data_IF_505200705980
#
_entry.id   IF_505200705980
#
_cell.length_a   1.000
_cell.length_b   1.000
_cell.length_c   1.000
_cell.angle_alpha   90.00
_cell.angle_beta   90.00
_cell.angle_gamma   90.00
#
_symmetry.space_group_name_H-M   'P 1'
#
loop_
_entity.id
_entity.type
_entity.pdbx_description
1 polymer ?
#
# COMPACT_ATOMS: atom_id res chain seq x y z
N UNK A 1 7.33 -5.35 18.28
CA UNK A 1 7.47 -4.85 17.05
C UNK A 1 8.12 -6.37 15.97
N UNK A 2 7.26 -6.72 15.06
CA UNK A 2 7.16 -7.49 13.67
C UNK A 2 7.74 -7.69 12.87
N UNK A 3 8.78 -7.86 12.13
CA UNK A 3 9.00 -7.19 10.73
C UNK A 3 8.98 -8.45 9.67
N UNK A 4 8.20 -8.94 8.47
CA UNK A 4 7.80 -9.17 7.45
C UNK A 4 9.35 -8.72 6.69
N UNK A 5 9.99 -9.72 6.32
CA UNK A 5 11.42 -10.02 5.21
C UNK A 5 11.70 -11.06 4.85
N UNK A 6 11.53 -10.94 3.64
CA UNK A 6 12.56 -11.87 2.83
C UNK A 6 13.64 -11.67 1.51
N UNK A 7 14.80 -12.46 1.60
CA UNK A 7 15.74 -11.79 1.03
C UNK A 7 15.53 -11.56 -0.61
N UNK A 8 14.73 -12.31 -1.21
CA UNK A 8 14.10 -13.15 -2.53
C UNK A 8 13.77 -11.23 -3.29
N UNK A 9 12.96 -10.53 -2.10
CA UNK A 9 12.01 -9.30 -2.60
C UNK A 9 13.06 -8.23 -3.55
N UNK A 10 14.35 -8.55 -3.11
CA UNK A 10 15.54 -7.02 -3.65
C UNK A 10 15.74 -7.19 -5.22
N UNK A 11 15.22 -8.90 -5.60
CA UNK A 11 16.15 -9.58 -6.95
C UNK A 11 14.47 -9.07 -7.76
N UNK A 12 13.76 -9.12 -7.75
CA UNK A 12 12.68 -8.96 -8.49
C UNK A 12 12.76 -7.21 -9.55
N UNK A 13 12.40 -7.43 -10.37
CA UNK A 13 12.85 -6.33 -11.69
C UNK A 13 12.06 -5.81 -12.85
N UNK A 14 11.09 -4.78 -12.53
CA UNK A 14 9.84 -4.81 -13.65
C UNK A 14 10.95 -3.85 -14.55
N UNK A 15 11.92 -3.98 -15.59
CA UNK A 15 12.41 -3.44 -16.41
C UNK A 15 13.06 -2.55 -16.42
N UNK A 16 14.02 -2.26 -17.55
CA UNK A 16 14.98 -1.31 -18.10
C UNK A 16 14.17 0.03 -17.81
N UNK A 17 14.77 1.45 -17.22
CA UNK A 17 14.10 2.94 -17.10
C UNK A 17 13.25 2.82 -16.15
N UNK A 18 12.49 1.64 -15.37
CA UNK A 18 11.13 1.34 -15.12
C UNK A 18 11.54 2.19 -13.73
N UNK A 19 10.86 3.13 -13.12
CA UNK A 19 10.80 3.69 -11.45
C UNK A 19 11.13 3.26 -10.15
N UNK A 20 9.44 1.86 -10.56
CA UNK A 20 9.56 1.16 -9.61
C UNK A 20 11.20 0.29 -9.35
N UNK A 21 11.79 -0.21 -8.04
CA UNK A 21 12.81 -0.63 -7.75
C UNK A 21 12.52 -1.38 -6.40
N UNK A 22 12.23 -2.81 -6.60
CA UNK A 22 12.02 -3.16 -5.20
C UNK A 22 13.28 -4.27 -4.65
N UNK A 23 14.41 -3.53 -4.93
CA UNK A 23 15.60 -3.52 -4.46
C UNK A 23 15.86 -2.54 -3.24
N UNK A 24 15.17 -1.46 -3.15
CA UNK A 24 15.19 -0.72 -2.27
C UNK A 24 14.84 -1.51 -0.74
N UNK A 25 14.08 -2.22 -0.92
CA UNK A 25 13.30 -3.09 0.27
C UNK A 25 14.58 -3.78 0.76
N UNK A 26 15.84 -4.28 -0.10
CA UNK A 26 16.74 -4.80 0.36
C UNK A 26 17.98 -3.80 0.64
N UNK A 27 18.10 -2.29 0.53
CA UNK A 27 19.03 -1.94 0.75
C UNK A 27 18.15 -1.46 2.33
N UNK A 28 16.93 -0.95 2.75
CA UNK A 28 16.39 -0.95 3.81
C UNK A 28 16.72 -2.16 4.96
N UNK A 29 16.24 -3.49 4.52
CA UNK A 29 17.09 -4.82 5.35
C UNK A 29 18.85 -4.44 5.75
N UNK A 30 19.39 -4.10 4.62
CA UNK A 30 20.84 -3.98 5.10
C UNK A 30 21.07 -2.87 6.25
N UNK A 31 20.57 -1.36 6.07
CA UNK A 31 20.57 -0.71 6.81
C UNK A 31 19.90 -0.76 8.08
N UNK A 32 19.50 -1.56 8.32
CA UNK A 32 18.22 -1.93 10.15
C UNK A 32 19.33 -3.04 10.32
N UNK A 33 19.92 -3.41 9.40
CA UNK A 33 21.24 -4.61 10.10
C UNK A 33 22.47 -4.35 10.89
N UNK A 34 22.55 -3.10 9.78
CA UNK A 34 24.16 -2.30 10.26
C UNK A 34 23.60 -1.32 11.18
N UNK A 35 22.74 -0.61 11.20
CA UNK A 35 22.08 -0.20 12.70
C UNK A 35 22.14 -1.09 13.80
N UNK A 36 21.93 -2.35 13.74
CA UNK A 36 21.43 -3.32 14.66
C UNK A 36 20.35 -3.34 15.52
N UNK A 37 19.69 -2.82 14.09
CA UNK A 37 17.81 -2.87 15.05
C UNK A 37 17.33 -4.08 15.13
N UNK A 38 17.55 -5.14 14.32
CA UNK A 38 17.62 -6.50 13.72
C UNK A 38 17.00 -6.59 15.94
N UNK A 39 18.11 -6.73 16.86
CA UNK A 39 18.60 -7.04 17.85
C UNK A 39 17.17 -6.91 18.49
N UNK A 40 16.27 -5.79 18.36
CA UNK A 40 14.68 -4.87 18.95
C UNK A 40 13.94 -5.54 18.43
N UNK A 41 13.80 -6.18 17.12
CA UNK A 41 12.47 -6.80 16.77
C UNK A 41 12.29 -8.01 16.23
N UNK A 42 11.19 -8.88 16.07
CA UNK A 42 11.15 -10.11 15.70
C UNK A 42 10.96 -10.11 14.23
N UNK A 43 11.64 -11.10 13.48
CA UNK A 43 11.94 -11.09 12.16
C UNK A 43 11.48 -12.27 11.59
N UNK A 44 10.72 -11.82 10.70
CA UNK A 44 9.83 -12.99 10.12
C UNK A 44 9.95 -13.39 8.29
N UNK A 45 10.06 -14.60 7.81
CA UNK A 45 9.39 -14.34 6.79
C UNK A 45 8.54 -14.65 5.96
N UNK A 46 7.50 -13.90 4.68
CA UNK A 46 6.70 -14.00 4.98
C UNK A 46 6.26 -15.21 4.33
N UNK A 47 5.33 -15.92 4.19
CA UNK A 47 4.56 -16.98 3.04
C UNK A 47 4.29 -16.21 2.33
N UNK A 48 4.41 -17.31 1.05
CA UNK A 48 3.80 -16.64 -0.49
C UNK A 48 2.66 -16.55 0.19
N UNK A 49 1.81 -15.94 0.02
CA UNK A 49 0.28 -15.61 -0.23
C UNK A 49 -0.16 -16.29 -1.28
N UNK A 50 -1.45 -17.21 -0.83
CA UNK A 50 -1.71 -18.21 -2.01
C UNK A 50 -3.04 -17.13 -3.07
N UNK A 51 -3.47 -18.11 -3.88
CA UNK A 51 -4.48 -17.51 -5.19
C UNK A 51 -5.81 -17.40 -3.97
N UNK A 52 -6.34 -18.68 -3.25
CA UNK A 52 -7.35 -18.35 -2.22
C UNK A 52 -6.94 -16.83 -1.43
N UNK A 53 -6.44 -16.83 -0.70
CA UNK A 53 -5.79 -15.10 0.04
C UNK A 53 -6.18 -14.46 -0.98
N UNK A 54 -5.49 -14.24 -1.89
CA UNK A 54 -5.70 -12.91 -2.94
C UNK A 54 -7.49 -12.99 -3.37
N UNK A 55 -7.73 -13.85 -3.65
CA UNK A 55 -9.12 -14.09 -4.33
C UNK A 55 -9.92 -13.51 -3.26
N UNK A 56 -9.98 -13.39 -1.81
CA UNK A 56 -10.82 -12.91 -1.12
C UNK A 56 -11.49 -11.08 -1.27
N UNK A 57 -10.42 -10.99 -2.26
CA UNK A 57 -10.78 -9.05 -2.36
C UNK A 57 -10.94 -9.34 -4.01
N UNK A 58 -9.60 -9.70 -4.40
CA UNK A 58 -9.54 -9.78 -6.20
C UNK A 58 -10.64 -10.85 -6.72
N UNK A 59 -10.72 -10.70 -8.12
CA UNK A 59 -11.70 -11.37 -9.33
C UNK A 59 -10.50 -12.87 -9.13
N UNK A 60 -11.16 -13.96 -9.67
CA UNK A 60 -10.51 -15.22 -9.48
C UNK A 60 -9.94 -15.25 -11.06
N UNK A 61 -10.63 -14.59 -12.11
CA UNK A 61 -9.99 -14.08 -13.12
C UNK A 61 -8.74 -13.41 -13.33
N UNK A 62 -8.70 -12.22 -12.50
CA UNK A 62 -7.34 -11.58 -12.64
C UNK A 62 -6.41 -12.58 -11.74
N UNK A 63 -6.51 -13.07 -10.66
CA UNK A 63 -5.70 -13.75 -10.09
C UNK A 63 -4.91 -14.68 -10.75
N UNK A 64 -5.79 -15.50 -11.46
CA UNK A 64 -5.47 -16.40 -12.35
C UNK A 64 -4.62 -16.20 -13.18
N UNK A 65 -5.12 -15.14 -14.21
CA UNK A 65 -4.03 -14.25 -15.08
C UNK A 65 -2.91 -14.10 -14.61
N UNK A 66 -2.93 -13.12 -13.59
CA UNK A 66 -1.33 -12.70 -12.64
C UNK A 66 -0.40 -14.18 -12.42
N UNK A 67 -1.17 -15.10 -12.43
CA UNK A 67 -0.43 -16.73 -11.67
C UNK A 67 -0.13 -17.04 -13.13
N UNK A 68 -0.77 -16.71 -14.44
CA UNK A 68 -0.08 -17.73 -15.68
C UNK A 68 0.61 -16.84 -16.31
N UNK A 69 0.45 -15.88 -16.46
CA UNK A 69 1.05 -14.68 -17.33
C UNK A 69 2.62 -14.39 -16.69
N UNK A 70 3.62 -14.62 -18.29
CA UNK A 70 5.17 -14.93 -18.24
C UNK A 70 5.36 -13.67 -19.06
N UNK A 71 6.68 -13.30 -19.16
CA UNK A 71 7.28 -12.79 -20.27
C UNK A 71 7.27 -13.51 -22.00
N UNK A 72 7.41 -15.03 -21.62
CA UNK A 72 7.58 -15.95 -22.68
C UNK A 72 6.02 -16.62 -23.35
N UNK A 73 4.63 -15.69 -22.54
CA UNK A 73 3.64 -16.15 -23.15
C UNK A 73 2.77 -14.91 -22.93
N UNK A 74 4.02 -13.45 -23.56
CA UNK A 74 3.28 -12.10 -23.22
C UNK A 74 1.74 -12.42 -24.56
N UNK A 75 2.35 -12.75 -25.35
CA UNK A 75 1.57 -12.35 -27.22
C UNK A 75 0.54 -13.62 -27.10
N UNK A 76 0.40 -14.40 -26.31
CA UNK A 76 -1.21 -14.98 -25.96
C UNK A 76 -1.77 -14.69 -25.23
N UNK A 77 -1.52 -13.76 -24.83
CA UNK A 77 -2.38 -12.53 -23.41
C UNK A 77 -2.77 -11.51 -23.68
N UNK A 78 -2.38 -11.28 -24.73
CA UNK A 78 -2.87 -9.59 -25.01
C UNK A 78 -4.04 -8.60 -24.66
N UNK A 79 -5.12 -9.53 -25.77
CA UNK A 79 -6.51 -9.04 -24.73
C UNK A 79 -6.63 -8.86 -22.88
N UNK A 80 -5.91 -9.48 -22.41
CA UNK A 80 -6.15 -9.92 -20.98
C UNK A 80 -5.20 -8.75 -20.44
N UNK A 81 -4.05 -8.84 -21.09
CA UNK A 81 -3.25 -7.48 -20.66
C UNK A 81 -4.23 -5.78 -20.58
N UNK A 82 -4.86 -6.29 -22.14
CA UNK A 82 -5.41 -5.06 -22.13
C UNK A 82 -6.39 -4.95 -20.88
N UNK A 83 -7.76 -5.99 -20.81
CA UNK A 83 -8.34 -6.04 -19.83
C UNK A 83 -7.91 -5.61 -18.50
N UNK A 84 -6.91 -6.12 -18.26
CA UNK A 84 -6.38 -5.97 -16.76
C UNK A 84 -5.22 -4.86 -16.39
N UNK A 85 -4.91 -3.78 -17.05
CA UNK A 85 -4.23 -2.95 -17.25
C UNK A 85 -3.13 -3.69 -17.18
N UNK A 86 -2.00 -4.08 -17.96
CA UNK A 86 -0.73 -4.97 -17.08
C UNK A 86 -0.31 -4.94 -18.77
N UNK A 87 1.02 -4.07 -18.93
CA UNK A 87 1.46 -3.44 -19.92
C UNK A 87 2.65 -2.73 -19.34
N UNK A 88 2.30 -1.48 -19.59
CA UNK A 88 3.24 0.20 -19.65
C UNK A 88 3.61 0.20 -18.66
N UNK A 89 2.75 0.73 -17.61
CA UNK A 89 2.61 1.06 -16.02
C UNK A 89 3.23 0.01 -15.58
N UNK A 90 2.59 -1.25 -15.64
CA UNK A 90 2.24 -2.10 -14.85
C UNK A 90 2.98 -3.41 -15.80
N UNK A 91 4.51 -3.52 -15.87
CA UNK A 91 4.94 -4.22 -17.13
C UNK A 91 4.59 -6.05 -16.45
N UNK A 92 4.78 -7.00 -17.53
CA UNK A 92 4.85 -8.16 -17.12
C UNK A 92 6.64 -8.41 -17.04
N UNK A 93 6.86 -8.81 -15.94
CA UNK A 93 8.06 -9.30 -15.14
C UNK A 93 8.15 -10.55 -14.78
N UNK A 94 9.71 -11.31 -15.01
CA UNK A 94 10.09 -12.72 -14.39
C UNK A 94 9.70 -12.98 -12.84
N UNK A 95 9.07 -13.40 -12.23
CA UNK A 95 8.82 -13.89 -10.95
C UNK A 95 7.66 -12.37 -10.77
N UNK A 96 6.81 -11.99 -11.50
CA UNK A 96 5.63 -11.32 -11.22
C UNK A 96 4.94 -11.69 -10.14
N UNK A 97 4.10 -12.55 -10.19
CA UNK A 97 3.34 -13.57 -9.11
C UNK A 97 3.93 -13.80 -8.17
N UNK A 98 5.33 -14.37 -7.96
CA UNK A 98 5.82 -14.58 -6.40
C UNK A 98 6.40 -13.25 -5.85
N UNK A 99 6.41 -12.45 -6.55
CA UNK A 99 6.75 -10.56 -5.87
C UNK A 99 5.74 -10.06 -4.99
N UNK A 100 4.06 -10.44 -6.27
CA UNK A 100 2.57 -10.28 -5.87
C UNK A 100 2.81 -11.24 -4.20
N UNK A 101 2.80 -12.59 -4.52
CA UNK A 101 2.70 -13.38 -3.05
C UNK A 101 3.71 -13.24 -2.06
N UNK A 102 5.31 -12.29 -2.13
CA UNK A 102 5.70 -11.69 -0.93
C UNK A 102 5.10 -10.63 -0.36
N UNK A 103 4.89 -9.66 -1.50
CA UNK A 103 4.44 -8.53 -0.56
C UNK A 103 3.37 -8.95 -0.22
N UNK A 104 2.23 -9.66 -0.36
CA UNK A 104 0.73 -9.99 0.10
C UNK A 104 1.06 -10.47 1.53
N UNK A 105 1.73 -11.83 1.35
CA UNK A 105 2.36 -12.54 2.37
C UNK A 105 2.63 -12.06 3.60
N UNK A 106 3.79 -10.34 3.56
CA UNK A 106 3.61 -10.33 5.10
C UNK A 106 3.15 -9.00 5.54
N UNK A 107 2.06 -8.42 4.63
CA UNK A 107 1.07 -7.81 4.95
C UNK A 107 -0.25 -8.55 5.78
N UNK A 108 -0.48 -9.78 4.80
CA UNK A 108 -1.64 -10.50 5.76
C UNK A 108 -1.41 -11.48 6.86
N UNK A 109 0.35 -11.50 7.15
CA UNK A 109 0.69 -12.53 8.07
C UNK A 109 1.22 -11.17 9.24
N UNK A 110 1.17 -10.16 8.88
CA UNK A 110 1.32 -8.87 10.11
C UNK A 110 -0.21 -8.85 10.54
N UNK A 111 -0.89 -9.01 9.58
CA UNK A 111 -2.58 -8.71 10.39
C UNK A 111 -2.88 -9.60 11.30
N UNK A 112 -2.85 -10.87 10.63
CA UNK A 112 -2.93 -12.27 12.10
C UNK A 112 -2.35 -12.01 12.86
N UNK A 113 -0.90 -11.87 13.10
CA UNK A 113 -0.04 -11.33 13.95
C UNK A 113 -0.60 -10.75 15.17
N UNK A 114 -1.53 -8.93 14.48
CA UNK A 114 -2.16 -8.03 15.40
C UNK A 114 -3.47 -8.40 16.02
N UNK A 115 -4.22 -9.39 15.17
CA UNK A 115 -5.47 -10.00 15.15
C UNK A 115 -5.16 -11.29 16.66
N UNK A 116 -4.57 -11.82 16.67
CA UNK A 116 -3.96 -12.55 17.74
C UNK A 116 -3.03 -12.28 18.64
N UNK A 117 -3.23 -10.64 18.72
CA UNK A 117 -2.76 -10.25 19.76
C UNK A 117 -1.00 -10.51 20.12
N UNK A 118 -0.14 -10.85 18.98
CA UNK A 118 1.46 -11.65 19.65
C UNK A 118 2.42 -10.20 19.17
N UNK A 119 1.67 -9.18 18.95
CA UNK A 119 2.11 -7.52 18.41
C UNK A 119 1.79 -6.84 18.48
N UNK A 120 2.03 -5.32 18.66
CA UNK A 120 1.49 -4.45 19.00
C UNK A 120 1.97 -3.50 17.64
N UNK A 121 2.59 -3.70 17.07
CA UNK A 121 3.14 -3.34 15.98
C UNK A 121 4.36 -4.19 14.79
N UNK A 122 3.57 -4.57 13.45
CA UNK A 122 3.81 -5.43 12.00
C UNK A 122 4.03 -4.34 11.51
N UNK A 123 5.54 -4.57 10.38
CA UNK A 123 5.93 -3.72 9.45
C UNK A 123 6.20 -4.86 8.50
N UNK A 124 6.08 -4.39 6.95
CA UNK A 124 6.18 -4.83 5.86
C UNK A 124 6.37 -4.05 4.98
N UNK A 125 7.84 -3.66 4.87
CA UNK A 125 7.81 -2.63 3.40
C UNK A 125 7.92 -3.29 1.84
N UNK A 126 8.08 -4.42 1.89
CA UNK A 126 7.36 -4.64 0.84
C UNK A 126 5.94 -4.86 0.36
N UNK A 127 5.19 -4.29 1.63
CA UNK A 127 3.78 -3.93 0.90
C UNK A 127 3.56 -2.30 0.59
N UNK A 128 2.06 -2.42 0.76
CA UNK A 128 1.81 -0.80 0.75
C UNK A 128 1.50 -0.65 -0.62
N UNK A 129 0.83 -1.20 -1.54
CA UNK A 129 0.42 -1.56 -3.22
C UNK A 129 -0.71 -0.68 -3.70
N UNK A 130 -1.13 0.41 -2.96
CA UNK A 130 -2.88 1.07 -3.00
C UNK A 130 -3.41 1.32 -4.03
N UNK A 131 -2.66 1.09 -5.33
CA UNK A 131 -3.46 1.35 -6.20
C UNK A 131 -3.60 0.12 -6.95
N UNK A 132 -3.97 -1.06 -6.59
CA UNK A 132 -4.19 -2.32 -7.16
C UNK A 132 -5.98 -2.37 -7.27
N UNK A 133 -6.31 -2.23 -8.01
CA UNK A 133 -7.75 -2.21 -8.33
C UNK A 133 -8.46 -4.34 -8.21
N UNK A 134 -9.95 -3.91 -7.61
CA UNK A 134 -10.63 -5.55 -7.56
C UNK A 134 -9.82 -6.27 -8.63
N UNK A 135 -9.82 -5.98 -10.19
CA UNK A 135 -9.89 -6.60 -11.36
C UNK A 135 -8.83 -5.91 -12.30
N UNK A 136 -7.97 -5.03 -12.26
CA UNK A 136 -7.22 -4.39 -12.68
C UNK A 136 -5.38 -4.26 -12.31
N UNK A 137 -4.58 -3.90 -12.76
CA UNK A 137 -3.05 -3.28 -12.10
C UNK A 137 -3.48 -1.92 -12.19
N UNK A 138 -2.85 -1.31 -11.19
CA UNK A 138 -2.59 0.49 -11.66
C UNK A 138 -1.61 0.54 -11.09
N UNK A 139 -0.92 1.84 -11.44
CA UNK A 139 0.21 2.50 -11.03
C UNK A 139 1.46 1.92 -9.70
N UNK A 140 1.96 0.78 -10.47
CA UNK A 140 3.46 -0.64 -10.32
C UNK A 140 2.36 -1.37 -9.46
N UNK A 141 1.08 -1.37 -9.05
CA UNK A 141 0.43 -2.01 -8.29
C UNK A 141 -0.25 -3.20 -8.86
N UNK A 142 -0.10 -4.51 -8.76
CA UNK A 142 -1.05 -5.86 -9.55
C UNK A 142 -1.70 -6.38 -8.09
N UNK A 143 -1.58 -6.45 -6.96
CA UNK A 143 -2.49 -7.20 -6.10
C UNK A 143 -2.08 -5.77 -5.25
N UNK A 144 -3.41 -5.65 -4.27
CA UNK A 144 -3.55 -4.76 -3.28
C UNK A 144 -4.01 -5.30 -1.76
N UNK A 145 -2.16 -5.85 -1.29
CA UNK A 145 -1.80 -6.21 0.06
C UNK A 145 -2.54 -5.68 1.20
N UNK A 146 -2.73 -4.87 0.87
CA UNK A 146 -3.20 -3.40 2.17
C UNK A 146 -5.03 -4.00 2.06
N UNK A 147 -5.85 -4.06 1.35
CA UNK A 147 -7.27 -4.70 1.37
C UNK A 147 -7.33 -5.71 2.17
N UNK A 148 -6.38 -6.55 1.55
CA UNK A 148 -6.57 -7.97 2.20
C UNK A 148 -6.08 -8.44 3.61
N UNK A 149 -5.15 -6.73 3.93
CA UNK A 149 -4.68 -6.97 5.50
C UNK A 149 -5.62 -6.40 6.42
N UNK A 150 -6.42 -4.95 5.76
CA UNK A 150 -7.47 -4.63 6.14
C UNK A 150 -8.83 -5.96 6.49
N UNK A 151 -8.88 -6.58 5.39
CA UNK A 151 -10.13 -7.72 5.75
C UNK A 151 -10.17 -8.77 6.67
N UNK A 152 -8.72 -9.36 6.74
CA UNK A 152 -7.87 -9.59 7.56
C UNK A 152 -8.12 -9.12 9.23
N UNK A 153 -8.01 -7.98 9.05
CA UNK A 153 -8.18 -7.25 10.65
C UNK A 153 -9.73 -6.90 10.88
N UNK A 154 -10.53 -6.97 9.91
CA UNK A 154 -11.86 -6.98 10.04
C UNK A 154 -12.40 -8.13 10.67
N UNK A 155 -11.97 -8.80 10.80
CA UNK A 155 -12.37 -10.43 11.62
C UNK A 155 -12.53 -10.08 12.97
N UNK A 156 -11.66 -9.49 13.58
CA UNK A 156 -11.68 -8.76 14.96
C UNK A 156 -11.69 -7.55 15.39
N UNK A 157 -11.67 -6.65 14.57
CA UNK A 157 -12.01 -4.94 14.79
C UNK A 157 -13.33 -4.40 14.08
N UNK A 158 -13.99 -4.19 14.96
CA UNK A 158 -14.85 -3.39 14.59
C UNK A 158 -15.09 -2.55 13.25
N UNK A 159 -13.97 -1.55 13.65
CA UNK A 159 -13.43 -0.27 12.50
C UNK A 159 -11.76 -0.43 12.49
N UNK A 160 -11.43 -0.51 11.66
CA UNK A 160 -9.93 0.04 11.05
C UNK A 160 -9.65 1.24 10.67
N UNK A 161 -8.76 1.90 10.86
CA UNK A 161 -8.39 3.06 9.90
C UNK A 161 -6.88 2.55 9.20
N UNK A 162 -7.03 3.21 7.91
CA UNK A 162 -6.36 3.35 7.15
C UNK A 162 -5.74 4.68 6.74
N UNK A 163 -4.59 5.06 6.85
CA UNK A 163 -3.74 6.34 6.86
C UNK A 163 -2.83 6.37 5.89
N UNK A 164 -2.66 6.95 4.75
CA UNK A 164 -1.98 6.72 3.67
C UNK A 164 -1.37 8.57 3.61
N UNK A 165 0.43 8.20 3.28
CA UNK A 165 1.16 9.25 3.43
C UNK A 165 2.15 9.47 2.16
N UNK A 166 1.33 8.39 1.38
CA UNK A 166 2.15 8.36 -0.38
C UNK A 166 1.62 9.63 -0.96
N UNK A 167 2.83 10.44 -1.99
CA UNK A 167 2.25 11.13 -2.56
C UNK A 167 0.95 11.12 -3.34
N UNK A 168 0.75 10.22 -3.79
CA UNK A 168 -0.35 9.76 -4.83
C UNK A 168 -1.51 9.25 -3.93
N UNK A 169 -2.42 9.39 -3.96
CA UNK A 169 -4.14 9.13 -3.73
C UNK A 169 -4.30 7.33 -3.91
N UNK A 170 -4.00 6.93 -2.59
CA UNK A 170 -4.38 5.20 -2.31
C UNK A 170 -6.16 4.94 -2.77
N UNK A 171 -6.13 5.17 -4.01
CA UNK A 171 -7.32 5.01 -4.54
C UNK A 171 -8.02 4.00 -4.22
N UNK A 172 -6.73 3.26 -4.79
CA UNK A 172 -7.38 1.43 -4.78
C UNK A 172 -8.18 0.73 -3.08
N UNK A 173 -7.25 1.66 -2.17
CA UNK A 173 -8.08 1.32 -0.76
C UNK A 173 -9.09 1.93 -0.76
N UNK A 174 -8.98 3.17 -0.80
CA UNK A 174 -10.33 4.05 -0.70
C UNK A 174 -11.60 2.88 -1.79
N UNK A 175 -11.53 3.32 -3.10
CA UNK A 175 -12.63 2.29 -3.53
C UNK A 175 -13.00 0.99 -3.07
N UNK A 176 -11.96 0.15 -2.59
CA UNK A 176 -12.43 -1.11 -2.11
C UNK A 176 -13.83 -1.15 -0.54
N UNK A 177 -13.30 0.22 -0.05
CA UNK A 177 -14.21 0.80 0.88
C UNK A 177 -15.02 1.62 1.42
N UNK A 178 -15.53 1.74 0.09
CA UNK A 178 -15.89 3.83 -0.45
C UNK A 178 -17.85 3.37 -0.03
N UNK A 179 -17.84 2.29 0.34
CA UNK A 179 -19.69 1.93 0.52
C UNK A 179 -19.93 1.30 2.12
N UNK A 180 -18.24 0.86 2.88
CA UNK A 180 -18.98 0.94 4.49
C UNK A 180 -18.22 1.95 5.31
N UNK A 181 -18.67 1.57 6.66
CA UNK A 181 -18.64 2.35 8.20
C UNK A 181 -17.81 1.86 8.70
N UNK A 182 -16.95 0.70 8.34
CA UNK A 182 -16.08 -0.48 9.09
C UNK A 182 -14.58 0.37 8.91
N UNK A 183 -13.88 0.70 8.01
CA UNK A 183 -13.08 1.41 8.05
C UNK A 183 -13.33 2.82 7.31
N UNK A 184 -12.36 3.64 7.98
CA UNK A 184 -12.41 4.95 7.54
C UNK A 184 -10.73 4.74 6.63
N UNK A 185 -11.00 5.45 5.66
CA UNK A 185 -9.53 5.84 4.46
C UNK A 185 -9.09 7.46 4.68
N UNK A 186 -8.00 7.67 4.86
CA UNK A 186 -7.53 8.88 4.94
C UNK A 186 -6.14 9.00 4.51
N UNK A 187 -6.84 10.15 3.69
CA UNK A 187 -5.57 10.21 2.62
C UNK A 187 -4.94 11.62 2.28
N UNK A 188 -3.15 12.00 2.42
CA UNK A 188 -2.78 12.99 1.87
C UNK A 188 -1.92 12.94 0.92
N UNK A 189 -2.24 13.92 -0.02
CA UNK A 189 -1.62 13.39 -1.69
C UNK A 189 -1.66 14.48 -2.20
N UNK A 190 -1.42 14.68 -3.74
CA UNK A 190 -1.16 16.32 -4.44
C UNK A 190 -2.48 15.28 -5.28
N UNK A 191 -2.89 16.76 -5.37
CA UNK A 191 -3.94 16.57 -6.78
C UNK A 191 -4.29 18.08 -7.25
N UNK A 192 -4.54 17.45 -8.58
CA UNK A 192 -4.62 18.44 -9.90
C UNK A 192 -3.53 18.29 -10.73
N UNK A 193 -3.88 17.56 -12.01
CA UNK A 193 -2.73 17.02 -12.99
C UNK A 193 -2.07 16.33 -12.67
N UNK A 194 -2.30 15.04 -11.44
CA UNK A 194 -1.52 14.17 -10.98
C UNK A 194 -2.05 12.68 -11.03
N UNK A 195 -0.93 11.47 -10.71
CA UNK A 195 -1.71 10.53 -10.71
C UNK A 195 -2.16 10.14 -9.23
N UNK A 196 -3.11 9.65 -9.14
CA UNK A 196 -4.50 8.74 -10.16
C UNK A 196 -5.68 9.52 -10.54
N UNK A 197 -5.48 10.97 -10.36
CA UNK A 197 -6.86 12.02 -10.67
C UNK A 197 -8.08 11.69 -9.95
N UNK A 198 -8.00 10.99 -8.75
CA UNK A 198 -8.85 11.23 -7.94
C UNK A 198 -8.18 11.19 -6.06
N UNK A 199 -9.36 11.21 -5.44
CA UNK A 199 -9.16 12.28 -3.85
C UNK A 199 -9.34 13.63 -4.05
N UNK A 200 -10.43 14.16 -4.62
CA UNK A 200 -10.75 15.31 -4.06
C UNK A 200 -11.44 15.75 -3.00
N UNK A 201 -11.69 16.87 -2.59
CA UNK A 201 -11.87 17.02 -1.28
C UNK A 201 -13.76 16.51 -1.23
N UNK A 202 -14.02 16.63 -2.05
CA UNK A 202 -15.59 16.47 -2.07
C UNK A 202 -16.16 15.06 -2.52
N UNK A 203 -14.64 13.80 -2.56
CA UNK A 203 -14.98 12.88 -2.64
C UNK A 203 -14.87 12.07 -1.34
N UNK A 204 -16.10 12.05 -0.27
CA UNK A 204 -16.30 11.56 1.08
C UNK A 204 -16.95 9.92 0.99
N UNK A 205 -17.20 9.34 0.23
CA UNK A 205 -17.66 8.03 0.27
C UNK A 205 -19.14 7.85 -0.43
N UNK A 206 -19.66 7.06 -0.34
CA UNK A 206 -21.16 6.71 -0.50
C UNK A 206 -22.03 5.40 0.67
N UNK A 207 -22.78 5.70 0.30
CA UNK A 207 -23.63 4.88 0.88
C UNK A 207 -23.66 5.22 2.29
N UNK A 208 -23.41 4.09 3.06
CA UNK A 208 -22.58 3.63 4.49
C UNK A 208 -21.68 4.24 4.78
N UNK A 209 -20.44 4.48 4.00
CA UNK A 209 -19.71 5.05 3.85
C UNK A 209 -19.61 6.76 3.41
N UNK A 210 -20.42 7.20 3.31
CA UNK A 210 -20.10 8.46 3.50
C UNK A 210 -19.63 9.18 4.83
N UNK A 211 -18.78 9.97 4.46
CA UNK A 211 -17.66 10.58 5.41
C UNK A 211 -17.19 9.63 6.32
N UNK A 212 -16.92 8.28 5.49
CA UNK A 212 -15.60 7.05 6.20
C UNK A 212 -14.06 7.60 5.19
N UNK A 213 -14.84 8.42 3.96
CA UNK A 213 -13.47 8.81 2.89
C UNK A 213 -13.12 10.15 2.78
N UNK A 214 -11.41 10.29 3.77
CA UNK A 214 -11.16 11.52 4.24
C UNK A 214 -9.83 11.78 3.16
N UNK A 215 -9.57 13.04 2.36
CA UNK A 215 -9.30 13.56 1.53
C UNK A 215 -8.59 14.97 2.22
N UNK A 216 -7.55 15.06 1.83
CA UNK A 216 -6.11 15.82 1.86
C UNK A 216 -6.08 16.26 0.37
N UNK A 217 -6.32 17.27 -0.49
CA UNK A 217 -6.11 17.28 -1.58
C UNK A 217 -4.70 18.79 -1.18
N UNK A 218 -3.63 18.32 -1.59
CA UNK A 218 -2.78 19.46 -1.45
C UNK A 218 -1.65 19.83 -2.97
N UNK A 219 -0.86 20.81 -2.53
CA UNK A 219 -0.26 21.00 -4.29
C UNK A 219 1.42 20.65 -4.05
N UNK A 220 2.32 21.03 -5.33
CA UNK A 220 3.33 20.97 -4.95
C UNK A 220 4.61 21.63 -3.56
N UNK A 221 5.64 21.44 -3.24
CA UNK A 221 6.18 21.94 -2.42
C UNK A 221 6.11 21.82 -0.35
N UNK A 222 4.94 20.89 -0.81
CA UNK A 222 4.73 21.46 1.16
C UNK A 222 5.63 20.92 1.69
N UNK A 223 5.76 21.55 2.94
CA UNK A 223 6.69 21.25 3.87
C UNK A 223 6.80 20.58 5.22
N UNK A 224 8.16 20.21 5.96
CA UNK A 224 7.53 19.47 6.97
C UNK A 224 6.85 20.09 8.37
N UNK A 225 6.83 21.44 8.02
CA UNK A 225 5.94 22.49 9.52
C UNK A 225 4.49 22.30 8.77
N UNK A 226 4.12 22.54 7.29
CA UNK A 226 2.91 22.80 6.99
C UNK A 226 2.27 21.32 6.69
N UNK A 227 2.68 20.60 6.64
CA UNK A 227 2.32 18.66 6.50
C UNK A 227 2.22 18.37 8.32
N UNK A 228 2.78 18.82 9.16
CA UNK A 228 2.84 18.75 10.66
C UNK A 228 1.42 19.46 10.98
N UNK A 229 1.25 20.59 10.46
CA UNK A 229 0.32 22.25 11.13
C UNK A 229 -1.13 20.84 10.68
N UNK A 230 -1.08 20.31 9.98
CA UNK A 230 -2.25 19.66 8.97
C UNK A 230 -2.66 18.38 9.83
N UNK A 231 -1.49 17.42 9.52
CA UNK A 231 -1.72 15.77 9.88
C UNK A 231 -1.93 15.59 11.04
N UNK A 232 -1.44 16.42 12.00
CA UNK A 232 -1.52 15.88 13.71
C UNK A 232 -2.89 16.35 14.40
N UNK A 233 -3.80 17.43 13.75
CA UNK A 233 -5.19 18.05 14.14
C UNK A 233 -6.29 17.29 13.62
N UNK A 234 -6.01 16.66 12.37
CA UNK A 234 -6.93 15.62 11.59
C UNK A 234 -6.73 14.48 11.83
N UNK A 235 -5.64 13.82 12.32
CA UNK A 235 -5.79 12.15 12.62
C UNK A 235 -6.12 12.38 14.03
N UNK A 236 -6.02 13.75 15.35
CA UNK A 236 -6.51 13.70 15.80
C UNK A 236 -8.01 13.70 16.42
N UNK A 237 -8.56 14.68 15.63
CA UNK A 237 -9.69 14.71 15.22
C UNK A 237 -10.61 12.89 14.81
N UNK A 238 -9.77 12.57 13.92
CA UNK A 238 -9.99 10.92 13.16
C UNK A 238 -10.18 10.13 14.20
N UNK A 239 -9.03 9.98 15.06
CA UNK A 239 -9.33 9.30 16.08
C UNK A 239 -10.45 9.55 17.38
N UNK A 240 -10.72 10.79 17.49
CA UNK A 240 -11.47 11.23 18.58
C UNK A 240 -13.29 10.88 18.14
N UNK A 241 -13.46 10.85 16.67
CA UNK A 241 -14.24 10.54 16.28
C UNK A 241 -14.91 9.19 16.00
N UNK A 242 -14.27 8.57 15.23
CA UNK A 242 -14.01 7.15 14.58
C UNK A 242 -13.51 6.05 15.10
N UNK A 243 -13.05 6.47 16.58
CA UNK A 243 -12.54 5.29 17.62
C UNK A 243 -12.26 4.11 16.81
N UNK A 244 -11.16 4.28 16.04
CA UNK A 244 -10.34 2.79 15.70
C UNK A 244 -9.80 1.93 16.26
N UNK A 245 -10.07 0.65 16.74
CA UNK A 245 -9.62 -0.48 17.02
C UNK A 245 -8.12 -0.81 16.55
N UNK A 246 -7.77 -0.83 15.30
CA UNK A 246 -6.72 -1.42 14.77
C UNK A 246 -6.53 -0.17 13.58
N UNK A 247 -5.19 0.44 13.27
CA UNK A 247 -4.66 1.22 12.14
C UNK A 247 -3.36 0.42 11.12
N UNK A 248 -3.87 0.94 9.63
CA UNK A 248 -2.89 0.86 9.13
C UNK A 248 -2.56 1.74 8.73
N UNK A 249 -1.31 1.76 8.28
CA UNK A 249 -0.65 3.15 7.81
C UNK A 249 0.52 2.68 6.85
N UNK A 250 -0.21 3.38 5.87
CA UNK A 250 0.71 3.32 4.32
C UNK A 250 1.70 4.31 4.59
N UNK A 251 3.23 3.84 4.20
CA UNK A 251 4.78 5.02 4.38
C UNK A 251 5.05 5.10 3.12
N UNK A 252 4.40 5.94 1.97
CA UNK A 252 4.75 5.61 0.66
C UNK A 252 6.09 6.70 1.19
N UNK A 253 7.19 6.62 0.29
CA UNK A 253 8.19 7.52 0.49
C UNK A 253 8.22 8.27 -0.80
N UNK A 254 7.56 8.49 -1.43
CA UNK A 254 7.75 9.67 -2.88
C UNK A 254 7.50 10.71 -2.67
N UNK A 255 6.53 11.05 -1.33
CA UNK A 255 5.85 12.36 -0.58
C UNK A 255 7.75 12.78 0.17
N UNK A 256 8.60 12.26 -0.21
CA UNK A 256 10.09 12.97 -0.10
C UNK A 256 10.68 14.13 -0.50
N UNK A 257 11.40 14.43 -0.26
CA UNK A 257 11.71 16.33 -1.07
C UNK A 257 13.35 15.10 -1.95
N UNK A 258 13.17 15.39 -3.16
CA UNK A 258 14.08 15.25 -4.48
C UNK A 258 13.61 13.98 -4.38
N UNK A 259 12.70 13.12 -3.94
CA UNK A 259 11.71 11.81 -5.21
C UNK A 259 11.73 12.41 -6.89
N UNK A 260 11.90 11.25 -6.98
CA UNK A 260 12.34 11.16 -8.52
C UNK A 260 10.92 11.57 -9.60
N UNK A 261 9.68 11.13 -8.88
CA UNK A 261 8.11 11.19 -9.10
C UNK A 261 7.69 12.21 -8.55
N UNK A 262 7.36 11.99 -7.13
CA UNK A 262 6.92 13.02 -6.25
C UNK A 262 7.57 14.99 -6.12
N UNK A 263 6.85 15.82 -5.99
CA UNK A 263 7.10 16.62 -5.88
C UNK A 263 6.61 17.49 -4.14
N UNK A 264 6.60 16.71 -3.68
CA UNK A 264 6.21 17.43 -1.99
C UNK A 264 7.91 17.78 -2.00
N UNK A 265 8.29 18.74 -0.76
CA UNK A 265 9.39 19.08 -0.09
C UNK A 265 10.39 18.29 1.60
N UNK A 266 9.36 17.34 1.67
CA UNK A 266 9.32 16.47 2.84
C UNK A 266 10.65 15.65 3.17
N UNK A 267 10.68 16.32 4.36
CA UNK A 267 12.24 16.05 5.06
C UNK A 267 11.86 14.06 5.89
N UNK A 268 12.63 13.20 5.65
CA UNK A 268 12.81 12.27 6.93
C UNK A 268 12.21 12.32 8.27
N UNK A 269 12.87 13.13 8.45
CA UNK A 269 12.63 13.84 9.96
C UNK A 269 10.78 14.52 9.77
N UNK A 270 10.70 14.66 9.15
CA UNK A 270 9.17 15.16 8.65
C UNK A 270 8.13 14.04 8.52
N UNK A 271 8.38 13.44 7.68
CA UNK A 271 8.10 12.14 7.41
C UNK A 271 7.72 11.46 8.54
N UNK A 272 8.68 11.13 9.57
CA UNK A 272 8.44 10.08 10.70
C UNK A 272 7.56 11.00 11.84
N UNK A 273 7.36 12.04 11.98
CA UNK A 273 6.22 13.00 12.66
C UNK A 273 5.27 12.14 12.59
N UNK A 274 4.37 11.61 11.23
CA UNK A 274 3.15 10.76 10.97
C UNK A 274 3.45 9.03 11.25
N UNK A 275 4.32 8.84 11.95
CA UNK A 275 5.14 7.57 11.61
C UNK A 275 4.81 7.14 13.27
#
# INVERSE_FOLDING_TARGET
ICVMLTGDIGNYYYGQGHPMKPHRIRMTHNLLLNYGLYRKMEIYRPHKATAEEMTKYHSDEYIKFLRSIRPDNMSEYSKQMQRFNVGEDCPVFDGLFEFCQLSTGGSVAGAVKLNRQQTDMAVNWAGGLHHAKKSEASGFCYVNDIVLAILELLKYHQRVLYIDIDIHHGDGVEEAFYTTDRVMTVSFHKYGEYFPGTGDLRDIGAGKGKYYAVNFPMRDGIDDESYGQIFKPIISKVMEMYQPSAVVLQCGADSLSGDRLGCFNLTVKGKQKSV
#
